data_IF_404435019333
#
_entry.id   IF_404435019333
#
_cell.length_a   1.000
_cell.length_b   1.000
_cell.length_c   1.000
_cell.angle_alpha   90.00
_cell.angle_beta   90.00
_cell.angle_gamma   90.00
#
_symmetry.space_group_name_H-M   'P 1'
#
loop_
_entity.id
_entity.type
_entity.pdbx_description
1 polymer ?
#
# COMPACT_ATOMS: atom_id res chain seq x y z
N UNK A 1 -10.16 -8.38 -20.26
CA UNK A 1 -9.90 -7.22 -19.71
C UNK A 1 -10.74 -6.78 -18.31
N UNK A 2 -10.61 -7.02 -17.30
CA UNK A 2 -11.28 -7.17 -16.24
C UNK A 2 -11.59 -5.11 -16.45
N UNK A 3 -12.99 -5.00 -16.12
CA UNK A 3 -13.89 -3.39 -15.97
C UNK A 3 -14.45 -3.63 -14.74
N UNK A 4 -14.68 -2.14 -14.33
CA UNK A 4 -15.87 -2.16 -12.74
C UNK A 4 -17.10 -1.83 -13.62
N UNK A 5 -16.93 -1.49 -14.74
CA UNK A 5 -18.64 -1.20 -15.13
C UNK A 5 -18.21 -0.93 -16.67
N UNK A 6 -19.49 -1.36 -17.40
CA UNK A 6 -19.85 -1.32 -18.81
C UNK A 6 -20.29 0.49 -19.08
N UNK A 7 -21.10 1.17 -17.83
CA UNK A 7 -21.24 2.53 -17.93
C UNK A 7 -20.49 3.38 -17.38
N UNK A 8 -19.79 3.98 -17.67
CA UNK A 8 -19.47 5.21 -17.61
C UNK A 8 -19.55 6.58 -17.70
N UNK A 9 -20.62 6.52 -18.00
CA UNK A 9 -21.68 8.45 -17.65
C UNK A 9 -21.73 8.23 -16.10
N UNK A 10 -22.28 9.47 -15.88
CA UNK A 10 -21.90 9.83 -14.40
C UNK A 10 -23.36 9.09 -13.95
N UNK A 11 -24.17 9.14 -14.52
CA UNK A 11 -25.62 9.02 -14.33
C UNK A 11 -25.43 7.75 -14.15
N UNK A 12 -25.11 6.65 -15.55
CA UNK A 12 -24.56 5.23 -15.13
C UNK A 12 -24.25 5.10 -13.39
N UNK A 13 -23.01 5.26 -13.04
CA UNK A 13 -21.94 5.03 -12.12
C UNK A 13 -23.38 5.28 -10.72
N UNK A 14 -23.62 6.26 -10.78
CA UNK A 14 -24.66 6.79 -9.72
C UNK A 14 -25.95 6.26 -8.91
N UNK A 15 -25.86 5.25 -10.18
CA UNK A 15 -26.99 4.29 -10.23
C UNK A 15 -26.32 3.10 -9.56
N UNK A 16 -25.33 2.47 -10.03
CA UNK A 16 -24.54 1.14 -10.06
C UNK A 16 -24.06 1.11 -8.89
N UNK A 17 -23.51 2.47 -8.29
CA UNK A 17 -22.50 2.14 -7.21
C UNK A 17 -23.10 3.39 -6.02
N UNK A 18 -23.54 2.55 -5.13
CA UNK A 18 -24.00 3.30 -3.73
C UNK A 18 -22.45 4.17 -3.27
N UNK A 19 -21.39 3.50 -3.53
CA UNK A 19 -20.17 4.12 -2.72
C UNK A 19 -20.41 5.59 -3.61
N UNK A 20 -20.61 6.14 -5.11
CA UNK A 20 -20.34 7.27 -5.74
C UNK A 20 -22.09 7.87 -5.00
N UNK A 21 -23.04 7.51 -5.05
CA UNK A 21 -24.01 7.95 -4.30
C UNK A 21 -23.85 8.98 -2.81
N UNK A 22 -23.31 8.11 -1.36
CA UNK A 22 -22.75 8.47 -0.46
C UNK A 22 -21.54 9.96 -0.59
N UNK A 23 -20.64 10.17 -1.98
CA UNK A 23 -19.91 11.33 -1.93
C UNK A 23 -20.96 12.49 -2.13
N UNK A 24 -22.46 12.44 -2.66
CA UNK A 24 -23.32 13.71 -3.21
C UNK A 24 -23.52 14.45 -1.52
N UNK A 25 -23.22 15.77 -2.35
CA UNK A 25 -23.61 16.83 -0.85
C UNK A 25 -22.44 16.48 0.43
N UNK A 26 -21.46 15.74 0.14
CA UNK A 26 -19.32 16.07 1.40
C UNK A 26 -19.36 17.23 1.17
N UNK A 27 -19.20 17.95 1.54
CA UNK A 27 -19.21 19.38 1.53
C UNK A 27 -17.35 19.88 1.77
N UNK A 28 -16.79 20.60 0.82
CA UNK A 28 -15.16 20.55 0.58
C UNK A 28 -15.01 21.80 1.25
N UNK A 29 -13.71 22.43 1.14
CA UNK A 29 -13.15 23.92 1.26
C UNK A 29 -13.54 24.58 0.11
N UNK A 30 -14.34 25.62 0.51
CA UNK A 30 -14.44 26.31 -0.88
C UNK A 30 -13.44 27.34 -1.33
N UNK A 31 -12.69 27.17 -0.29
CA UNK A 31 -11.01 28.24 -1.38
C UNK A 31 -10.44 27.11 -1.71
N UNK A 32 -10.63 26.04 -1.95
CA UNK A 32 -10.06 24.57 -2.83
C UNK A 32 -10.66 23.94 -3.40
N UNK A 33 -11.51 24.15 -3.02
CA UNK A 33 -13.06 23.37 -4.20
C UNK A 33 -14.05 24.17 -4.34
N UNK A 34 -13.94 24.95 -5.34
CA UNK A 34 -15.21 26.36 -5.32
C UNK A 34 -15.70 25.19 -6.38
N UNK A 35 -15.91 24.75 -7.20
CA UNK A 35 -16.72 23.38 -7.50
C UNK A 35 -17.88 23.17 -6.64
N UNK A 36 -17.79 23.28 -5.39
CA UNK A 36 -18.70 22.21 -4.39
C UNK A 36 -18.22 20.86 -3.70
N UNK A 37 -18.98 20.14 -4.30
CA UNK A 37 -19.00 18.80 -2.90
C UNK A 37 -18.04 17.79 -3.67
N UNK A 38 -17.68 16.17 -2.97
CA UNK A 38 -16.84 15.82 -3.55
C UNK A 38 -17.33 14.67 -4.78
N UNK A 39 -18.64 14.58 -4.81
CA UNK A 39 -19.03 13.89 -6.28
C UNK A 39 -18.94 14.88 -7.09
N UNK A 40 -19.48 16.28 -7.03
CA UNK A 40 -18.90 17.19 -8.56
C UNK A 40 -17.77 16.78 -8.50
N UNK A 41 -16.43 17.04 -7.60
CA UNK A 41 -15.25 17.22 -7.87
C UNK A 41 -14.96 15.79 -8.71
N UNK A 42 -15.36 14.78 -8.01
CA UNK A 42 -14.79 13.62 -8.47
C UNK A 42 -15.12 13.21 -10.04
N UNK A 43 -16.21 13.85 -10.74
CA UNK A 43 -17.07 14.16 -11.85
C UNK A 43 -16.17 14.69 -12.64
N UNK A 44 -15.29 15.76 -12.32
CA UNK A 44 -14.76 16.83 -13.33
C UNK A 44 -13.38 16.37 -13.25
N UNK A 45 -13.00 15.52 -12.33
CA UNK A 45 -11.78 14.77 -12.39
C UNK A 45 -11.51 13.96 -13.61
N UNK A 46 -12.75 13.06 -13.36
CA UNK A 46 -12.62 11.78 -14.34
C UNK A 46 -12.87 12.24 -15.15
N UNK A 47 -13.62 13.78 -15.68
CA UNK A 47 -13.64 14.25 -17.08
C UNK A 47 -12.36 14.49 -17.66
N UNK A 48 -11.53 15.35 -16.84
CA UNK A 48 -10.65 16.03 -17.05
C UNK A 48 -9.41 14.44 -17.28
N UNK A 49 -9.35 13.74 -16.45
CA UNK A 49 -8.58 12.57 -17.08
C UNK A 49 -8.60 11.96 -18.29
N UNK A 50 -10.14 12.18 -18.88
CA UNK A 50 -10.06 11.14 -20.46
C UNK A 50 -9.73 12.23 -21.08
N UNK A 51 -9.40 13.49 -20.68
CA UNK A 51 -8.72 14.40 -22.05
C UNK A 51 -7.18 14.30 -21.83
N UNK A 52 -6.42 14.07 -21.01
CA UNK A 52 -4.71 13.77 -20.88
C UNK A 52 -4.35 13.09 -21.78
N UNK A 53 -3.54 13.84 -22.66
CA UNK A 53 -2.78 12.72 -23.75
C UNK A 53 -1.97 11.61 -23.04
N UNK A 54 -1.55 11.32 -21.97
CA UNK A 54 -0.95 10.35 -21.38
C UNK A 54 -2.02 9.56 -20.85
N UNK A 55 -2.84 9.88 -20.29
CA UNK A 55 -4.48 8.64 -20.39
C UNK A 55 -4.23 8.09 -21.34
N UNK A 56 -4.69 8.78 -22.50
CA UNK A 56 -5.07 8.25 -23.94
C UNK A 56 -3.78 7.60 -24.49
N UNK A 57 -2.96 7.79 -24.44
CA UNK A 57 -1.89 6.33 -25.00
C UNK A 57 -2.01 5.44 -23.77
N UNK A 58 -2.06 5.33 -22.50
CA UNK A 58 -2.51 4.34 -22.08
C UNK A 58 -2.77 2.79 -22.64
N UNK A 59 -2.44 1.84 -22.10
CA UNK A 59 -3.09 0.43 -22.55
C UNK A 59 -5.13 0.52 -22.15
N UNK A 60 -5.86 -0.27 -22.70
CA UNK A 60 -7.13 -0.32 -21.95
C UNK A 60 -7.15 -0.73 -20.37
N UNK A 61 -6.24 -1.55 -20.02
CA UNK A 61 -5.97 -1.92 -19.26
C UNK A 61 -5.44 -1.15 -17.71
N UNK A 62 -5.05 -0.22 -17.84
CA UNK A 62 -4.07 0.92 -17.30
C UNK A 62 -4.98 1.98 -16.95
N UNK A 63 -5.82 2.94 -18.33
CA UNK A 63 -6.91 3.49 -18.36
C UNK A 63 -7.52 2.75 -17.71
N UNK A 64 -8.42 1.69 -17.34
CA UNK A 64 -9.42 0.86 -16.36
C UNK A 64 -8.90 0.93 -15.38
N UNK A 65 -7.89 0.64 -14.63
CA UNK A 65 -6.98 0.85 -13.57
C UNK A 65 -6.89 2.35 -12.98
N UNK A 66 -6.55 3.54 -13.87
CA UNK A 66 -6.67 4.60 -13.15
C UNK A 66 -7.62 5.32 -13.41
N UNK A 67 -8.69 4.60 -13.73
CA UNK A 67 -9.98 5.67 -14.08
C UNK A 67 -11.03 4.74 -12.81
N UNK A 68 -10.92 3.86 -12.38
CA UNK A 68 -11.50 3.09 -11.11
C UNK A 68 -10.41 4.26 -10.22
N UNK A 69 -9.45 4.34 -10.00
CA UNK A 69 -8.77 4.68 -9.34
C UNK A 69 -9.10 6.69 -8.91
N UNK A 70 -9.49 7.16 -10.18
CA UNK A 70 -9.59 8.23 -9.95
C UNK A 70 -11.17 8.46 -9.28
N UNK A 71 -12.10 7.53 -9.48
CA UNK A 71 -13.70 7.32 -8.90
C UNK A 71 -13.35 6.87 -7.27
N UNK A 72 -12.20 6.43 -7.02
CA UNK A 72 -11.84 6.00 -5.69
C UNK A 72 -11.67 7.31 -4.92
N UNK A 73 -10.32 7.83 -5.59
CA UNK A 73 -9.41 8.82 -5.09
C UNK A 73 -9.71 9.41 -3.72
N UNK A 74 -10.89 10.07 -3.52
CA UNK A 74 -11.67 11.10 -2.19
C UNK A 74 -12.94 9.97 -1.95
N UNK A 75 -13.01 8.87 -1.90
CA UNK A 75 -14.55 8.18 -1.45
C UNK A 75 -14.55 8.30 -0.07
N UNK A 76 -13.79 7.79 1.05
CA UNK A 76 -13.61 8.35 1.91
C UNK A 76 -13.53 10.05 2.80
N UNK A 77 -13.09 10.70 1.92
CA UNK A 77 -13.80 12.36 2.37
C UNK A 77 -15.12 12.06 2.89
N UNK A 78 -15.95 11.58 2.71
CA UNK A 78 -17.60 10.96 3.34
C UNK A 78 -17.74 10.45 4.55
N UNK A 79 -16.24 9.72 5.23
CA UNK A 79 -16.23 9.38 6.35
C UNK A 79 -15.37 9.92 7.43
N UNK A 80 -14.22 11.09 6.73
CA UNK A 80 -13.55 11.97 7.08
C UNK A 80 -13.56 13.56 7.25
N UNK A 81 -14.52 13.81 6.58
CA UNK A 81 -15.02 15.34 6.66
C UNK A 81 -15.02 15.74 7.57
N UNK A 82 -14.07 16.60 7.96
CA UNK A 82 -14.98 17.65 9.33
C UNK A 82 -14.45 19.17 9.33
N UNK A 83 -15.67 20.18 9.84
CA UNK A 83 -15.39 21.43 9.36
C UNK A 83 -14.95 21.87 10.87
N UNK A 84 -13.79 22.54 10.40
CA UNK A 84 -12.93 22.93 12.08
C UNK A 84 -13.69 23.91 12.31
N UNK A 85 -12.77 24.61 13.72
CA UNK A 85 -13.30 25.67 14.46
C UNK A 85 -13.12 27.51 13.25
N UNK A 86 -12.03 26.90 12.84
CA UNK A 86 -12.08 28.27 11.58
C UNK A 86 -12.62 28.34 10.77
N UNK A 87 -13.78 27.60 10.37
CA UNK A 87 -14.54 27.49 9.65
C UNK A 87 -14.17 26.71 7.89
N UNK A 88 -12.66 26.08 8.22
CA UNK A 88 -12.43 25.39 7.22
C UNK A 88 -12.93 24.43 6.93
N UNK A 89 -12.43 23.57 5.78
CA UNK A 89 -13.25 21.98 5.92
C UNK A 89 -11.74 20.96 5.63
N UNK A 90 -11.84 20.22 6.43
CA UNK A 90 -10.49 18.76 5.91
C UNK A 90 -11.06 18.01 6.13
N UNK A 91 -10.53 17.14 5.54
CA UNK A 91 -10.53 15.75 5.83
C UNK A 91 -9.50 14.15 5.86
N UNK A 92 -8.92 14.72 7.06
CA UNK A 92 -7.43 14.22 7.72
C UNK A 92 -7.60 12.57 7.70
N UNK A 93 -6.86 12.03 6.53
CA UNK A 93 -6.49 10.29 6.90
C UNK A 93 -7.82 9.98 5.51
N UNK A 94 -8.32 10.87 4.89
CA UNK A 94 -8.99 10.28 3.67
C UNK A 94 -8.42 9.02 2.70
N UNK A 95 -7.24 9.49 2.45
CA UNK A 95 -6.50 8.50 1.52
C UNK A 95 -6.36 7.21 2.13
N UNK A 96 -6.03 6.99 3.39
CA UNK A 96 -6.19 5.86 3.94
C UNK A 96 -6.74 4.88 4.10
N UNK A 97 -8.06 5.29 4.79
CA UNK A 97 -9.35 4.92 4.54
C UNK A 97 -9.97 4.76 3.47
N UNK A 98 -9.95 5.59 2.24
CA UNK A 98 -9.91 5.23 0.88
C UNK A 98 -9.98 4.03 0.55
N UNK A 99 -8.39 3.99 0.53
CA UNK A 99 -7.82 2.51 0.08
C UNK A 99 -8.07 1.56 0.94
N UNK A 100 -8.64 1.14 2.02
CA UNK A 100 -9.02 0.20 2.51
C UNK A 100 -10.53 0.27 1.96
N UNK A 101 -11.69 1.55 2.23
CA UNK A 101 -12.07 0.46 1.05
C UNK A 101 -12.66 0.73 -0.31
N UNK A 102 -11.67 0.47 -1.22
CA UNK A 102 -11.31 0.46 -2.62
C UNK A 102 -11.12 -0.67 -2.28
N UNK A 103 -10.12 -1.31 -1.38
CA UNK A 103 -9.55 -2.94 -1.26
C UNK A 103 -10.60 -3.87 -0.95
N UNK A 104 -11.47 -3.57 -0.02
CA UNK A 104 -12.84 -3.97 0.54
C UNK A 104 -13.75 -4.22 -0.83
N UNK A 105 -14.07 -3.19 -0.99
CA UNK A 105 -15.47 -3.61 -2.83
C UNK A 105 -14.52 -4.03 -3.79
N UNK A 106 -13.70 -4.02 -4.31
CA UNK A 106 -12.77 -4.53 -5.39
C UNK A 106 -12.60 -5.56 -5.04
N UNK A 107 -12.32 -6.19 -3.42
CA UNK A 107 -12.47 -7.87 -3.37
C UNK A 107 -13.86 -7.98 -3.24
N UNK A 108 -14.70 -8.09 -2.61
CA UNK A 108 -15.47 -8.57 -2.38
C UNK A 108 -17.04 -8.19 -3.03
N UNK A 109 -17.38 -7.50 -3.75
CA UNK A 109 -18.39 -6.99 -4.80
C UNK A 109 -18.21 -6.77 -6.45
N UNK A 110 -17.19 -6.01 -6.14
CA UNK A 110 -16.52 -6.19 -7.80
C UNK A 110 -15.51 -7.19 -9.04
N UNK A 111 -14.73 -8.00 -7.54
CA UNK A 111 -14.15 -9.08 -8.00
C UNK A 111 -12.68 -9.00 -8.79
N UNK A 112 -11.91 -7.75 -8.71
CA UNK A 112 -11.01 -7.39 -9.11
C UNK A 112 -9.93 -8.27 -9.16
N UNK A 113 -8.82 -8.62 -9.99
CA UNK A 113 -7.94 -9.14 -9.72
C UNK A 113 -6.30 -9.07 -9.19
N UNK A 114 -6.32 -10.00 -8.45
CA UNK A 114 -5.32 -9.08 -6.97
C UNK A 114 -4.59 -8.26 -7.67
N UNK A 115 -3.51 -8.13 -8.98
CA UNK A 115 -2.75 -7.23 -9.26
C UNK A 115 -3.34 -6.10 -9.08
N UNK A 116 -4.39 -6.18 -9.93
CA UNK A 116 -5.47 -4.78 -10.71
C UNK A 116 -5.95 -4.04 -9.27
N UNK A 117 -6.36 -4.54 -8.39
CA UNK A 117 -6.80 -4.50 -7.00
C UNK A 117 -5.87 -3.30 -6.55
N UNK A 118 -4.84 -4.15 -6.12
CA UNK A 118 -3.91 -3.43 -5.37
C UNK A 118 -3.17 -2.59 -6.41
N UNK A 119 -2.88 -2.33 -7.36
CA UNK A 119 -2.80 -0.77 -8.17
C UNK A 119 -3.39 0.36 -7.99
N UNK A 120 -5.04 -0.18 -8.09
CA UNK A 120 -6.09 0.95 -7.52
C UNK A 120 -5.87 1.33 -6.55
N UNK A 121 -5.94 0.31 -5.37
CA UNK A 121 -5.71 0.75 -3.92
C UNK A 121 -4.46 1.43 -3.67
N UNK A 122 -3.88 1.15 -4.30
CA UNK A 122 -2.14 1.93 -3.92
C UNK A 122 -2.57 3.48 -4.63
N UNK A 123 -2.80 3.72 -5.87
CA UNK A 123 -3.33 4.96 -6.74
C UNK A 123 -3.98 5.72 -5.06
N UNK A 124 -5.18 4.97 -5.33
CA UNK A 124 -5.98 6.10 -3.70
C UNK A 124 -5.20 6.17 -2.68
N UNK A 125 -4.41 5.27 -2.10
CA UNK A 125 -3.63 5.47 -0.69
C UNK A 125 -2.50 6.60 -1.03
N UNK A 126 -2.01 6.84 -2.54
CA UNK A 126 -0.71 7.70 -2.62
C UNK A 126 -1.52 8.69 -3.25
N UNK A 127 -2.80 9.16 -4.02
CA UNK A 127 -3.00 9.96 -4.90
C UNK A 127 -2.49 11.76 -4.30
N UNK A 128 -2.16 12.05 -3.46
CA UNK A 128 -1.78 12.95 -2.52
C UNK A 128 -0.54 13.43 -2.91
N UNK A 129 0.32 12.07 -2.99
CA UNK A 129 2.03 12.62 -2.71
C UNK A 129 2.49 13.39 -3.85
N UNK A 130 1.47 13.58 -4.97
CA UNK A 130 3.01 14.02 -6.09
C UNK A 130 2.62 15.27 -5.54
N UNK A 131 1.33 16.09 -4.72
CA UNK A 131 1.41 17.69 -4.59
C UNK A 131 2.24 18.05 -3.64
N UNK A 132 2.88 16.48 -2.19
CA UNK A 132 3.44 17.06 -0.91
C UNK A 132 4.67 16.70 -0.94
N UNK A 133 5.27 16.14 -1.97
CA UNK A 133 6.66 14.63 -2.34
C UNK A 133 7.86 15.76 -2.01
N UNK A 134 7.80 17.00 -2.00
CA UNK A 134 8.99 17.42 -1.63
C UNK A 134 9.00 18.97 -0.88
N UNK A 135 7.88 18.76 -0.56
CA UNK A 135 7.67 19.11 1.26
C UNK A 135 7.76 17.96 2.68
N UNK A 136 8.28 16.96 2.25
CA UNK A 136 8.44 15.54 2.83
C UNK A 136 10.16 15.73 2.89
N UNK A 137 10.63 15.31 4.71
CA UNK A 137 11.48 15.51 5.00
C UNK A 137 12.64 14.63 4.28
N UNK A 138 12.38 13.46 3.82
CA UNK A 138 13.04 12.75 2.78
C UNK A 138 12.18 13.11 1.69
N UNK A 139 12.18 13.41 0.33
CA UNK A 139 11.64 13.14 -0.55
C UNK A 139 11.88 11.86 -2.13
N UNK A 140 13.39 12.27 -1.33
CA UNK A 140 14.06 11.13 -2.35
C UNK A 140 13.30 9.51 -2.36
N UNK A 141 13.56 9.41 -0.75
CA UNK A 141 12.85 8.14 0.13
C UNK A 141 11.30 8.08 -0.23
N UNK A 142 10.98 8.97 -0.05
CA UNK A 142 9.09 8.97 -0.35
C UNK A 142 8.63 8.36 -1.42
N UNK A 143 8.94 9.36 -2.83
CA UNK A 143 9.05 8.38 -4.64
C UNK A 143 9.50 7.29 -4.15
N UNK A 144 10.47 6.78 -3.80
CA UNK A 144 11.35 5.37 -3.88
C UNK A 144 10.83 4.57 -3.46
N UNK A 145 10.15 4.65 -1.83
CA UNK A 145 9.09 3.76 -1.18
C UNK A 145 7.14 3.80 -2.24
N UNK A 146 7.38 4.69 -2.09
CA UNK A 146 5.98 4.65 -3.29
C UNK A 146 6.12 3.79 -4.72
N UNK A 147 7.45 4.34 -5.33
CA UNK A 147 7.61 3.54 -6.44
C UNK A 147 7.55 1.63 -6.17
N UNK A 148 7.75 1.10 -4.73
CA UNK A 148 7.63 0.02 -4.51
C UNK A 148 6.06 -0.90 -4.77
N UNK A 149 5.15 -0.18 -4.44
CA UNK A 149 3.66 -0.52 -4.68
C UNK A 149 2.75 0.17 -5.51
N UNK A 150 3.18 1.39 -6.78
CA UNK A 150 2.66 1.86 -7.27
C UNK A 150 3.37 2.62 -8.46
N UNK A 151 2.91 2.45 -9.30
CA UNK A 151 3.26 3.14 -11.00
C UNK A 151 3.35 4.52 -10.62
N UNK A 152 4.51 5.24 -10.40
CA UNK A 152 4.58 6.63 -10.44
C UNK A 152 3.97 7.31 -11.03
N UNK A 153 3.97 6.95 -12.91
CA UNK A 153 3.52 8.18 -14.04
C UNK A 153 2.37 7.97 -13.75
N UNK A 154 1.33 6.65 -13.81
CA UNK A 154 -0.09 6.78 -13.49
C UNK A 154 -0.47 7.42 -11.78
N UNK A 155 0.29 7.36 -11.13
CA UNK A 155 0.08 8.19 -9.87
C UNK A 155 0.13 10.17 -10.59
N UNK A 156 1.04 10.03 -11.01
CA UNK A 156 1.73 11.60 -11.67
C UNK A 156 0.05 11.93 -12.46
N UNK A 157 -0.52 10.99 -13.42
CA UNK A 157 -1.45 11.26 -14.13
C UNK A 157 -2.77 11.48 -13.42
N UNK A 158 -3.12 10.36 -12.24
CA UNK A 158 -3.78 11.17 -11.36
C UNK A 158 -3.98 12.20 -10.28
N UNK A 159 -3.01 12.65 -10.08
CA UNK A 159 -2.64 13.63 -9.48
C UNK A 159 -3.03 15.04 -10.75
N UNK A 160 -2.23 14.82 -11.79
CA UNK A 160 -2.85 15.97 -12.95
C UNK A 160 -4.14 16.11 -13.03
N UNK A 161 -5.22 14.94 -13.29
CA UNK A 161 -6.94 14.70 -13.41
C UNK A 161 -7.27 15.65 -12.68
N UNK A 162 -6.82 15.47 -10.78
CA UNK A 162 -7.43 15.65 -9.47
C UNK A 162 -6.85 17.33 -9.78
N UNK A 163 -5.89 17.83 -10.14
CA UNK A 163 -5.55 19.23 -9.57
C UNK A 163 -6.34 20.02 -10.62
N UNK A 164 -6.73 19.50 -11.93
CA UNK A 164 -7.57 19.99 -13.34
C UNK A 164 -8.68 20.17 -12.74
N UNK A 165 -9.43 18.74 -12.34
CA UNK A 165 -10.82 19.02 -11.77
C UNK A 165 -11.33 19.85 -10.95
N UNK A 166 -10.19 20.70 -9.96
CA UNK A 166 -10.55 21.44 -8.81
C UNK A 166 -11.05 22.99 -9.10
N UNK A 167 -11.97 23.74 -8.69
CA UNK A 167 -11.89 25.23 -9.40
C UNK A 167 -11.39 25.93 -7.86
N UNK A 168 -10.15 26.30 -8.03
CA UNK A 168 -9.40 26.89 -7.13
C UNK A 168 -8.14 28.35 -7.45
N UNK A 169 -7.50 29.41 -6.77
CA UNK A 169 -6.93 29.99 -7.41
C UNK A 169 -5.38 29.66 -7.43
N UNK A 170 -4.89 28.55 -6.73
CA UNK A 170 -3.38 27.59 -6.77
C UNK A 170 -3.42 26.61 -7.67
N UNK A 171 -4.38 26.42 -8.99
CA UNK A 171 -4.40 25.46 -9.79
C UNK A 171 -3.53 25.25 -10.04
N UNK A 172 -2.33 25.97 -10.82
CA UNK A 172 -1.16 26.29 -11.47
C UNK A 172 -0.19 26.02 -10.54
N UNK A 173 -0.01 26.41 -9.19
CA UNK A 173 0.92 25.77 -8.19
C UNK A 173 1.04 24.25 -8.60
N UNK A 174 -0.47 23.98 -7.66
CA UNK A 174 -0.75 22.37 -7.42
C UNK A 174 -0.01 21.58 -8.87
N UNK A 175 -0.21 21.97 -10.32
CA UNK A 175 0.46 21.48 -11.66
C UNK A 175 1.67 21.77 -11.58
N UNK A 176 2.37 22.67 -10.96
CA UNK A 176 3.92 22.71 -11.04
C UNK A 176 4.86 22.05 -9.83
N UNK A 177 3.74 21.80 -8.59
CA UNK A 177 4.42 20.40 -7.69
C UNK A 177 3.88 19.36 -8.15
N UNK A 178 3.50 19.00 -8.88
CA UNK A 178 3.43 17.52 -9.83
C UNK A 178 4.54 17.86 -10.92
N UNK A 179 4.76 18.39 -11.24
CA UNK A 179 5.86 18.78 -12.42
C UNK A 179 7.11 18.33 -11.36
N UNK A 180 7.29 19.43 -10.57
CA UNK A 180 8.50 18.54 -9.46
C UNK A 180 8.87 16.90 -9.24
N UNK A 181 7.49 16.47 -8.63
CA UNK A 181 7.17 15.31 -8.45
C UNK A 181 7.86 14.56 -9.51
N UNK A 182 7.54 14.46 -10.96
CA UNK A 182 8.18 13.43 -11.94
C UNK A 182 9.05 14.06 -12.23
N UNK A 183 10.38 15.17 -12.05
CA UNK A 183 11.06 15.47 -12.46
C UNK A 183 12.09 14.54 -10.90
N UNK A 184 11.20 14.52 -9.93
CA UNK A 184 12.05 13.63 -8.74
C UNK A 184 12.09 12.02 -8.78
N UNK A 185 10.87 11.65 -9.45
CA UNK A 185 11.14 10.08 -9.49
C UNK A 185 11.84 10.03 -11.06
N UNK A 186 12.07 10.80 -11.63
CA UNK A 186 12.98 10.45 -12.98
C UNK A 186 14.37 10.26 -12.23
N UNK A 187 14.79 11.30 -11.21
CA UNK A 187 15.93 11.50 -10.67
C UNK A 187 16.38 9.79 -10.10
N UNK A 188 15.52 10.00 -9.58
CA UNK A 188 15.23 8.78 -8.61
C UNK A 188 15.04 7.26 -8.81
N UNK A 189 15.06 7.35 -10.78
CA UNK A 189 14.51 6.07 -11.55
C UNK A 189 13.67 5.34 -11.11
N UNK A 190 12.51 5.92 -10.70
CA UNK A 190 11.26 5.52 -10.30
C UNK A 190 10.08 5.91 -10.96
N UNK A 191 10.60 6.14 -12.14
CA UNK A 191 9.64 7.06 -13.26
C UNK A 191 8.86 5.70 -13.67
N UNK A 192 7.33 5.52 -13.80
CA UNK A 192 7.02 4.39 -14.51
C UNK A 192 7.16 3.27 -14.42
N UNK A 193 7.85 3.13 -13.04
CA UNK A 193 8.41 1.89 -12.49
C UNK A 193 8.90 1.82 -10.91
N UNK A 194 9.08 0.56 -10.25
CA UNK A 194 9.57 0.37 -9.22
C UNK A 194 11.29 0.95 -9.33
N UNK A 195 11.78 1.51 -8.44
CA UNK A 195 13.05 1.90 -8.03
C UNK A 195 13.81 0.02 -8.04
N UNK A 196 14.70 0.32 -9.16
CA UNK A 196 16.27 -1.32 -8.72
C UNK A 196 16.71 -0.79 -7.97
N UNK A 197 17.51 -2.05 -7.43
CA UNK A 197 18.31 -1.93 -6.25
C UNK A 197 18.85 -3.21 -6.56
N UNK A 198 20.18 -2.73 -6.54
CA UNK A 198 21.17 -4.00 -6.71
C UNK A 198 21.21 -5.15 -5.86
N UNK A 199 20.50 -5.23 -5.12
CA UNK A 199 20.06 -6.86 -4.25
C UNK A 199 18.80 -6.43 -2.97
N UNK A 200 18.00 -7.20 -3.02
CA UNK A 200 17.33 -7.40 -2.10
C UNK A 200 17.21 -7.01 -0.65
N UNK A 201 18.99 -7.58 -0.28
CA UNK A 201 19.20 -7.07 1.11
C UNK A 201 19.40 -5.10 1.32
N UNK A 202 20.33 -4.70 -0.37
CA UNK A 202 20.86 -3.62 -0.46
C UNK A 202 19.22 -2.89 -0.25
N UNK A 203 18.11 -3.04 -0.78
CA UNK A 203 16.65 -2.39 -1.01
C UNK A 203 16.23 -2.42 1.04
N UNK A 204 16.48 -3.84 1.41
CA UNK A 204 16.14 -3.65 3.11
C UNK A 204 16.74 -2.60 3.79
N UNK A 205 17.88 -2.74 3.51
CA UNK A 205 18.80 -1.89 4.45
C UNK A 205 18.42 -0.15 3.96
N UNK A 206 18.25 0.18 2.79
CA UNK A 206 17.93 1.11 2.01
C UNK A 206 16.77 1.89 3.43
N UNK A 207 15.63 1.43 2.87
CA UNK A 207 14.14 1.34 4.01
C UNK A 207 14.39 1.19 5.28
N UNK A 208 15.31 0.65 5.92
CA UNK A 208 15.45 0.22 7.68
C UNK A 208 16.21 1.46 7.66
N UNK A 209 17.04 2.40 7.25
CA UNK A 209 18.18 3.10 7.70
C UNK A 209 17.67 4.55 7.21
N UNK A 210 17.85 5.71 8.28
CA UNK A 210 17.50 6.96 8.00
C UNK A 210 18.13 7.90 6.60
N UNK A 211 19.66 7.62 7.12
CA UNK A 211 20.58 8.07 5.90
C UNK A 211 20.69 7.14 4.91
N UNK A 212 19.79 6.69 4.08
CA UNK A 212 20.25 5.37 3.28
C UNK A 212 20.74 5.84 2.04
N UNK A 213 21.67 6.00 1.86
CA UNK A 213 22.11 6.31 0.16
C UNK A 213 21.61 4.59 -1.01
N UNK A 214 20.70 5.37 -2.07
CA UNK A 214 19.94 4.15 -2.54
C UNK A 214 20.92 3.16 -3.51
N UNK A 215 21.94 3.81 -4.06
CA UNK A 215 22.85 2.85 -4.50
C UNK A 215 24.22 2.30 -4.02
N UNK A 216 23.95 2.19 -2.03
CA UNK A 216 24.78 1.25 -1.82
C UNK A 216 24.98 0.03 -1.97
N UNK A 217 26.02 -0.59 -1.75
CA UNK A 217 26.07 -1.89 -1.84
C UNK A 217 26.49 -2.88 -0.83
N UNK A 218 25.77 -3.16 0.48
CA UNK A 218 25.60 -4.18 1.45
C UNK A 218 26.91 -5.51 0.93
N UNK A 219 27.50 -5.80 1.92
CA UNK A 219 28.35 -6.86 2.07
C UNK A 219 27.22 -8.09 2.69
N UNK A 220 26.74 -9.23 1.72
CA UNK A 220 25.95 -10.21 2.34
C UNK A 220 26.39 -11.04 2.93
N UNK A 221 26.72 -11.20 4.46
CA UNK A 221 27.36 -12.17 5.20
C UNK A 221 26.24 -13.00 5.96
N UNK A 222 25.19 -13.71 5.36
CA UNK A 222 23.95 -13.79 6.29
C UNK A 222 24.37 -15.15 6.58
N UNK A 223 24.16 -15.69 7.82
CA UNK A 223 24.52 -16.90 8.62
C UNK A 223 23.13 -17.90 8.79
N UNK A 224 22.26 -17.57 8.36
CA UNK A 224 20.84 -18.73 7.81
C UNK A 224 19.83 -18.07 7.15
N UNK A 225 19.11 -18.97 6.23
CA UNK A 225 17.62 -18.23 6.09
C UNK A 225 16.26 -18.88 7.10
N UNK A 226 15.67 -17.66 7.03
CA UNK A 226 14.35 -17.68 7.87
C UNK A 226 12.94 -17.47 6.93
N UNK A 227 12.13 -18.29 7.02
CA UNK A 227 11.38 -18.44 6.01
C UNK A 227 10.07 -18.34 7.28
N UNK A 228 9.39 -16.71 6.49
CA UNK A 228 8.53 -16.69 7.45
C UNK A 228 7.26 -16.33 6.75
N UNK A 229 6.21 -17.46 7.65
CA UNK A 229 5.00 -17.26 6.82
C UNK A 229 4.14 -16.30 7.34
N UNK A 230 3.28 -15.52 6.79
CA UNK A 230 2.10 -14.33 6.84
C UNK A 230 0.88 -15.32 5.91
N UNK A 231 -0.27 -15.78 7.04
CA UNK A 231 -1.55 -15.93 6.17
C UNK A 231 -2.29 -16.09 7.16
N UNK A 232 -3.43 -16.05 7.05
CA UNK A 232 -4.95 -16.10 8.00
C UNK A 232 -5.09 -17.93 8.41
N UNK A 233 -5.47 -17.94 9.77
CA UNK A 233 -6.06 -19.56 10.25
C UNK A 233 -6.43 -20.16 9.04
N UNK A 234 -6.42 -21.29 8.79
CA UNK A 234 -6.85 -21.93 7.31
C UNK A 234 -6.32 -21.91 5.89
N UNK A 235 -5.44 -20.79 5.96
CA UNK A 235 -4.65 -20.19 4.70
C UNK A 235 -4.17 -21.29 4.06
N UNK A 236 -3.70 -22.26 4.35
CA UNK A 236 -3.03 -23.58 4.00
C UNK A 236 -1.38 -23.36 3.90
N UNK A 237 -1.03 -22.61 4.90
CA UNK A 237 0.23 -22.28 6.01
C UNK A 237 1.14 -23.69 6.03
N UNK A 238 0.02 -25.01 6.45
CA UNK A 238 1.04 -26.17 6.24
C UNK A 238 1.06 -27.11 5.11
N UNK A 239 0.43 -26.63 4.59
CA UNK A 239 0.87 -27.41 3.08
C UNK A 239 1.39 -26.61 2.51
N UNK A 240 1.56 -25.66 2.55
CA UNK A 240 2.61 -24.88 2.15
C UNK A 240 4.07 -24.79 2.20
N UNK A 241 4.47 -25.25 3.54
CA UNK A 241 5.59 -26.05 4.20
C UNK A 241 6.00 -27.36 3.82
N UNK A 242 4.74 -28.31 3.67
CA UNK A 242 4.95 -29.53 3.57
C UNK A 242 5.64 -29.92 1.76
N UNK A 243 4.99 -28.48 1.37
CA UNK A 243 5.69 -28.85 -0.35
C UNK A 243 7.30 -28.55 -0.64
N UNK A 244 7.65 -27.37 0.46
CA UNK A 244 8.48 -26.72 -0.40
C UNK A 244 9.41 -26.44 1.13
N UNK A 245 9.49 -27.00 1.96
CA UNK A 245 10.18 -26.81 3.55
C UNK A 245 10.06 -28.00 4.25
N UNK A 246 10.08 -29.11 3.53
CA UNK A 246 9.69 -30.44 4.19
C UNK A 246 11.14 -31.07 5.01
N UNK A 247 11.84 -30.38 4.62
CA UNK A 247 13.17 -31.06 5.63
C UNK A 247 13.84 -29.65 6.65
N UNK A 248 13.04 -29.04 6.47
CA UNK A 248 13.56 -27.78 7.54
C UNK A 248 12.77 -27.78 8.47
N UNK A 249 13.54 -27.33 9.93
CA UNK A 249 12.99 -27.50 11.30
C UNK A 249 12.21 -26.35 11.15
N UNK A 250 10.32 -26.73 12.17
CA UNK A 250 9.38 -25.72 12.13
C UNK A 250 8.89 -25.62 12.94
N UNK A 251 8.98 -24.03 13.58
CA UNK A 251 9.00 -23.06 14.65
C UNK A 251 7.33 -22.85 14.46
N UNK A 252 5.94 -24.04 15.01
CA UNK A 252 4.71 -23.60 14.52
C UNK A 252 3.95 -23.05 16.27
N UNK A 253 3.87 -22.05 16.43
CA UNK A 253 2.91 -21.94 17.76
C UNK A 253 1.67 -22.25 18.15
N UNK A 254 1.16 -23.08 16.94
CA UNK A 254 0.12 -23.85 17.14
C UNK A 254 0.59 -25.34 17.97
N UNK A 255 1.87 -25.67 17.08
CA UNK A 255 2.16 -26.91 17.81
C UNK A 255 2.79 -26.58 19.51
N UNK A 256 3.12 -25.40 19.81
CA UNK A 256 3.95 -25.15 21.13
C UNK A 256 2.58 -25.04 21.68
N UNK A 257 1.37 -23.98 21.66
CA UNK A 257 0.30 -24.32 22.53
C UNK A 257 -0.46 -25.96 22.70
N UNK A 258 -0.45 -26.42 22.12
CA UNK A 258 -0.79 -27.71 22.33
C UNK A 258 0.06 -28.59 23.08
N UNK A 259 1.42 -28.59 22.67
CA UNK A 259 2.13 -29.34 23.92
C UNK A 259 2.37 -28.89 25.30
N UNK A 260 2.10 -27.06 25.38
CA UNK A 260 1.93 -26.66 26.80
C UNK A 260 0.77 -26.50 27.28
N UNK A 261 -0.48 -27.37 26.83
CA UNK A 261 -1.76 -27.29 26.80
C UNK A 261 -2.63 -25.86 27.25
N UNK A 262 -1.76 -24.61 26.10
CA UNK A 262 -2.34 -23.23 26.44
C UNK A 262 -3.82 -22.82 25.42
N UNK A 263 -4.54 -22.82 25.88
CA UNK A 263 -5.72 -22.09 25.10
C UNK A 263 -5.64 -21.07 24.47
N UNK A 264 -5.68 -20.85 22.90
CA UNK A 264 -5.35 -20.06 22.36
C UNK A 264 -5.44 -18.78 22.65
N UNK A 265 -7.07 -18.36 23.58
CA UNK A 265 -7.53 -17.54 24.09
C UNK A 265 -7.16 -17.11 25.41
N UNK A 266 -6.45 -17.68 25.82
CA UNK A 266 -5.37 -17.32 26.86
C UNK A 266 -4.28 -16.40 26.37
N UNK A 267 -4.65 -14.86 27.40
CA UNK A 267 -3.66 -13.95 27.05
C UNK A 267 -2.58 -13.98 27.73
N UNK A 268 -2.55 -14.73 28.67
CA UNK A 268 -1.23 -14.95 29.56
C UNK A 268 -0.49 -15.81 28.68
N UNK A 269 -0.68 -16.78 28.80
CA UNK A 269 -0.33 -18.36 27.89
C UNK A 269 0.17 -18.10 26.60
N UNK A 270 -0.18 -16.67 25.68
CA UNK A 270 0.33 -16.43 24.17
C UNK A 270 1.41 -15.70 24.34
N UNK A 271 1.59 -14.70 25.42
CA UNK A 271 2.83 -14.29 25.62
C UNK A 271 4.06 -15.48 25.81
N UNK A 272 3.77 -16.66 26.93
CA UNK A 272 4.55 -17.67 27.21
C UNK A 272 4.58 -18.38 25.42
N UNK A 273 4.01 -18.78 25.22
CA UNK A 273 4.41 -19.00 23.80
C UNK A 273 5.29 -18.45 22.61
N UNK A 274 5.01 -17.42 22.92
CA UNK A 274 5.51 -16.39 21.52
C UNK A 274 6.88 -16.36 22.48
N UNK A 275 7.21 -16.24 23.78
CA UNK A 275 8.82 -16.20 24.31
C UNK A 275 9.81 -17.75 23.69
N UNK A 276 9.05 -18.67 24.14
CA UNK A 276 9.20 -19.86 23.78
C UNK A 276 9.66 -20.36 22.48
N UNK A 277 8.91 -19.64 21.64
CA UNK A 277 9.01 -19.66 19.85
C UNK A 277 10.38 -19.10 19.55
N UNK A 278 10.44 -17.96 20.33
CA UNK A 278 11.25 -16.74 19.73
C UNK A 278 12.80 -17.32 20.69
N UNK A 279 12.85 -18.51 21.58
CA UNK A 279 13.90 -19.12 22.18
C UNK A 279 14.65 -20.38 21.32
N UNK A 280 13.69 -20.88 20.99
CA UNK A 280 13.82 -22.20 19.68
C UNK A 280 14.60 -21.02 18.78
N UNK A 281 13.99 -20.56 18.18
CA UNK A 281 14.41 -19.81 17.09
C UNK A 281 16.03 -18.92 17.22
N UNK A 282 16.18 -18.45 18.21
CA UNK A 282 17.59 -18.48 18.76
C UNK A 282 18.53 -19.30 18.52
N UNK A 283 18.39 -20.09 18.95
CA UNK A 283 18.72 -21.57 18.89
C UNK A 283 19.24 -22.13 17.49
N UNK A 284 18.03 -22.22 16.46
CA UNK A 284 18.69 -22.06 15.07
C UNK A 284 19.96 -21.09 14.81
N UNK A 285 18.93 -19.84 15.02
CA UNK A 285 20.08 -18.80 14.64
C UNK A 285 21.52 -18.90 14.97
N UNK A 286 21.90 -18.85 16.35
CA UNK A 286 23.24 -19.05 16.81
C UNK A 286 24.36 -20.40 15.94
N UNK A 287 23.23 -21.38 15.38
CA UNK A 287 23.86 -22.77 14.92
C UNK A 287 23.74 -22.25 13.27
N UNK A 288 23.47 -21.14 12.72
CA UNK A 288 23.23 -20.87 11.10
C UNK A 288 22.22 -21.46 10.59
N UNK A 289 21.91 -22.34 10.84
CA UNK A 289 20.63 -23.30 11.23
C UNK A 289 19.16 -22.40 10.25
N UNK A 290 18.64 -23.08 9.26
CA UNK A 290 17.88 -22.73 8.69
C UNK A 290 16.67 -23.13 8.89
N UNK A 291 15.26 -22.43 8.61
CA UNK A 291 14.49 -22.71 9.49
C UNK A 291 13.21 -21.92 9.10
N UNK A 292 11.64 -22.63 9.21
CA UNK A 292 10.55 -21.75 9.16
C UNK A 292 9.91 -22.02 10.29
N UNK A 293 8.91 -20.17 10.27
CA UNK A 293 8.27 -19.57 11.23
C UNK A 293 7.07 -19.96 10.84
N UNK A 294 6.61 -20.66 11.30
CA UNK A 294 5.08 -20.64 10.77
C UNK A 294 4.00 -20.27 11.83
N UNK A 295 3.57 -18.69 11.92
CA UNK A 295 2.21 -18.21 12.27
C UNK A 295 2.05 -17.43 11.70
N UNK A 296 0.68 -16.68 11.98
CA UNK A 296 -0.88 -15.57 11.58
C UNK A 296 0.10 -14.42 11.46
N UNK A 297 1.30 -14.19 11.06
CA UNK A 297 1.69 -12.81 10.91
C UNK A 297 1.64 -11.57 9.87
N UNK A 298 -0.19 -11.83 9.95
CA UNK A 298 -0.38 -11.02 9.09
C UNK A 298 -0.38 -9.29 9.24
N UNK A 299 0.05 -8.94 10.70
CA UNK A 299 0.16 -7.16 10.69
C UNK A 299 2.03 -6.95 10.14
N UNK A 300 2.05 -5.77 9.84
CA UNK A 300 3.26 -4.91 10.20
C UNK A 300 4.39 -5.26 11.10
N UNK A 301 3.15 -4.75 12.13
CA UNK A 301 4.03 -4.87 13.55
C UNK A 301 4.41 -5.89 14.33
N UNK A 302 3.99 -7.43 13.73
CA UNK A 302 4.01 -8.43 13.88
C UNK A 302 5.31 -9.07 13.32
N UNK A 303 4.86 -8.70 11.69
CA UNK A 303 6.33 -9.01 11.67
C UNK A 303 7.69 -8.43 11.72
N UNK A 304 7.70 -6.90 12.02
CA UNK A 304 8.38 -6.41 12.26
C UNK A 304 9.66 -6.51 13.32
N UNK A 305 8.82 -7.33 14.54
CA UNK A 305 9.56 -7.47 15.84
C UNK A 305 10.23 -8.95 15.25
N UNK A 306 9.98 -9.46 14.47
CA UNK A 306 10.29 -10.95 14.23
C UNK A 306 11.83 -10.76 13.12
N UNK A 307 11.68 -9.70 12.11
CA UNK A 307 12.50 -9.37 10.78
C UNK A 307 13.57 -9.15 12.00
N UNK A 308 13.66 -7.99 12.73
CA UNK A 308 14.27 -7.60 13.85
C UNK A 308 14.88 -8.67 14.54
N UNK A 309 14.68 -9.65 14.99
CA UNK A 309 15.34 -10.76 15.87
C UNK A 309 16.21 -11.68 14.76
N UNK A 310 15.49 -11.83 13.68
CA UNK A 310 15.96 -12.56 12.39
C UNK A 310 17.46 -11.89 11.99
N UNK A 311 17.38 -10.76 11.62
CA UNK A 311 18.95 -9.81 11.07
C UNK A 311 19.76 -9.57 12.67
N UNK A 312 19.51 -9.28 13.26
CA UNK A 312 19.93 -9.16 14.21
C UNK A 312 21.04 -10.14 14.80
N UNK A 313 20.78 -11.68 13.99
CA UNK A 313 21.53 -12.86 14.07
C UNK A 313 22.21 -12.96 12.59
N UNK A 314 22.06 -11.85 11.63
CA UNK A 314 22.54 -12.09 10.11
C UNK A 314 21.59 -12.93 9.35
N UNK A 315 20.28 -13.27 9.40
CA UNK A 315 19.30 -14.21 8.70
C UNK A 315 18.88 -13.39 7.75
N UNK A 316 18.90 -14.26 6.49
CA UNK A 316 17.92 -13.79 5.35
C UNK A 316 16.68 -14.12 5.47
N UNK A 317 15.98 -13.10 5.66
CA UNK A 317 14.21 -12.81 5.90
C UNK A 317 13.55 -13.13 4.71
N UNK A 318 13.19 -14.61 4.54
CA UNK A 318 12.18 -14.43 2.99
C UNK A 318 10.59 -14.87 3.28
N UNK A 319 9.80 -13.23 3.18
CA UNK A 319 8.63 -13.64 4.14
C UNK A 319 7.41 -14.22 2.75
N UNK A 320 6.70 -15.04 3.04
CA UNK A 320 5.65 -15.79 2.39
C UNK A 320 4.13 -15.50 2.86
N UNK A 321 3.53 -14.84 1.69
CA UNK A 321 2.31 -14.62 1.98
C UNK A 321 1.79 -15.99 1.12
N UNK A 322 0.46 -16.61 2.25
CA UNK A 322 -0.09 -17.82 1.80
C UNK A 322 -1.71 -17.62 2.08
#
# INVERSE_FOLDING_TARGET
>A
MWTLTNNKTWEGICREFDFVRDMEGVPQDPVHHAEGDVAIHTRMVLDELQKLEGYKALTGGEQEILWTAALFHDVEKRSTTVREEDGSITAKGHAKRGAMTARLLLYTQYLAPFTIREQVVNLVRYHGLPLWAIEKPDPAKAVIEASMVVNTQLLSLLARADALGRMCSDQQDLLYRIDLFDALCQENRCWGKAREFASPNAKFQYFRREDAYPDYLPFDDFGSTVVMLSGLPGAGKDTYVFHHYREWPVINLDAIRREHKISPTDKSGNGRVIQMAKEQARVYLRKGQNFVWNATNITKAMREQLVELFVTYKAYVKIVYV
#
